data_IF_676804174725
#
_entry.id   IF_676804174725
#
_cell.length_a   1.000
_cell.length_b   1.000
_cell.length_c   1.000
_cell.angle_alpha   90.00
_cell.angle_beta   90.00
_cell.angle_gamma   90.00
#
_symmetry.space_group_name_H-M   'P 1'
#
loop_
_entity.id
_entity.type
_entity.pdbx_description
1 polymer ?
#
# COMPACT_ATOMS: atom_id res chain seq x y z
N UNK A 1 -2.34 12.49 4.12
CA UNK A 1 -2.49 13.36 2.96
C UNK A 1 -0.84 13.31 2.24
N UNK A 2 0.15 13.99 2.79
CA UNK A 2 1.40 14.21 2.19
C UNK A 2 1.75 12.94 1.26
N UNK A 3 1.78 11.67 2.49
CA UNK A 3 2.15 10.73 2.46
C UNK A 3 1.16 10.08 1.50
N UNK A 4 -0.02 9.80 1.14
CA UNK A 4 -0.84 9.34 -0.07
C UNK A 4 -0.34 10.16 -1.50
N UNK A 5 0.04 11.58 -1.41
CA UNK A 5 0.57 11.78 -2.78
C UNK A 5 1.86 11.58 -2.82
N UNK A 6 2.97 11.07 -1.97
CA UNK A 6 4.38 10.22 -2.75
C UNK A 6 3.70 9.09 -3.02
N UNK A 7 2.65 8.37 -2.16
CA UNK A 7 2.47 6.96 -2.65
C UNK A 7 2.29 6.90 -3.99
N UNK A 8 1.16 8.05 -4.48
CA UNK A 8 0.74 8.51 -5.54
C UNK A 8 1.85 8.55 -6.50
N UNK A 9 2.53 9.48 -6.87
CA UNK A 9 4.08 9.77 -7.49
C UNK A 9 4.82 8.67 -7.46
N UNK A 10 4.87 7.78 -6.53
CA UNK A 10 5.78 7.18 -6.26
C UNK A 10 5.39 5.80 -7.73
N UNK A 11 3.93 5.71 -7.61
CA UNK A 11 3.57 4.25 -7.88
C UNK A 11 3.17 5.04 -9.87
N UNK A 12 2.67 6.07 -9.98
CA UNK A 12 3.00 6.79 -11.13
C UNK A 12 4.15 6.48 -12.01
N UNK A 13 5.21 7.13 -11.20
CA UNK A 13 6.78 7.90 -11.35
C UNK A 13 7.08 5.77 -12.45
N UNK A 14 6.87 4.94 -11.49
CA UNK A 14 7.53 3.93 -11.62
C UNK A 14 6.70 2.48 -12.28
N UNK A 15 5.31 2.85 -12.36
CA UNK A 15 4.66 2.11 -13.64
C UNK A 15 5.35 1.74 -14.83
N UNK A 16 5.52 2.54 -15.30
CA UNK A 16 6.61 3.08 -16.65
C UNK A 16 7.79 2.22 -16.54
N UNK A 17 8.17 1.71 -15.67
CA UNK A 17 9.58 1.71 -15.60
C UNK A 17 9.80 0.52 -15.08
N UNK A 18 8.70 -0.38 -14.67
CA UNK A 18 8.99 -1.94 -13.91
C UNK A 18 8.58 -2.36 -15.63
N UNK A 19 9.32 -3.54 -15.66
CA UNK A 19 9.33 -4.33 -17.25
C UNK A 19 8.40 -5.27 -16.80
N UNK A 20 7.46 -5.72 -15.92
CA UNK A 20 6.75 -6.63 -16.12
C UNK A 20 4.79 -5.97 -15.95
N UNK A 21 3.99 -6.54 -16.88
CA UNK A 21 2.99 -6.01 -17.21
C UNK A 21 2.14 -6.01 -15.67
N UNK A 22 2.11 -7.40 -15.06
CA UNK A 22 1.24 -7.91 -13.71
C UNK A 22 2.05 -6.37 -12.73
N UNK A 23 3.02 -6.11 -12.16
CA UNK A 23 3.42 -5.50 -11.79
C UNK A 23 3.41 -3.78 -12.00
N UNK A 24 3.29 -3.40 -13.68
CA UNK A 24 2.53 -2.23 -13.98
C UNK A 24 0.81 -2.42 -13.23
N UNK A 25 -0.14 -3.19 -14.04
CA UNK A 25 -1.51 -3.55 -13.95
C UNK A 25 -1.56 -3.15 -11.82
N UNK A 26 -0.41 -3.67 -10.66
CA UNK A 26 -0.89 -3.46 -9.79
C UNK A 26 -0.32 -1.93 -9.08
N UNK A 27 0.30 -1.49 -9.77
CA UNK A 27 0.72 -0.20 -9.35
C UNK A 27 0.03 0.71 -9.54
N UNK A 28 -0.92 0.79 -10.30
CA UNK A 28 -1.67 1.40 -11.61
C UNK A 28 -2.94 1.41 -10.25
N UNK A 29 -3.33 0.13 -9.53
CA UNK A 29 -4.26 0.14 -8.81
C UNK A 29 -4.34 0.22 -7.73
N UNK A 30 -3.10 0.55 -6.88
CA UNK A 30 -2.11 0.85 -5.73
C UNK A 30 -2.69 2.88 -6.21
N UNK A 31 -1.93 3.52 -7.16
CA UNK A 31 -2.31 4.50 -7.64
C UNK A 31 -3.87 5.36 -7.31
N UNK A 32 -4.69 4.10 -7.53
CA UNK A 32 -6.44 4.72 -7.55
C UNK A 32 -6.47 4.97 -5.54
N UNK A 33 -6.22 3.59 -4.92
CA UNK A 33 -6.44 3.41 -3.44
C UNK A 33 -5.89 4.36 -2.59
N UNK A 34 -4.85 4.62 -3.20
CA UNK A 34 -3.96 6.11 -2.74
C UNK A 34 -4.72 6.93 -2.78
N UNK A 35 -5.32 7.74 -3.98
CA UNK A 35 -6.09 8.43 -4.17
C UNK A 35 -7.39 8.43 -3.43
N UNK A 36 -8.14 7.47 -2.88
CA UNK A 36 -8.90 7.23 -2.07
C UNK A 36 -9.09 7.26 -1.00
N UNK A 37 -7.53 7.37 -0.16
CA UNK A 37 -7.08 7.78 0.99
C UNK A 37 -6.94 8.73 1.29
N UNK A 38 -6.34 9.76 -0.22
CA UNK A 38 -5.88 11.09 -0.28
C UNK A 38 -7.43 12.33 0.12
N UNK A 39 -8.93 11.38 -0.45
CA UNK A 39 -9.75 11.99 -0.62
C UNK A 39 -10.54 11.67 0.50
N UNK A 40 -10.48 10.47 1.63
CA UNK A 40 -10.62 10.12 2.67
C UNK A 40 -10.13 11.33 3.84
N UNK A 41 -8.88 11.01 4.07
CA UNK A 41 -8.31 12.54 4.65
C UNK A 41 -8.57 13.70 4.48
N UNK A 42 -8.95 14.29 3.18
CA UNK A 42 -9.17 15.33 2.91
C UNK A 42 -10.64 16.11 3.40
N UNK A 43 -11.45 14.83 3.18
CA UNK A 43 -13.02 15.20 3.15
C UNK A 43 -13.04 15.30 4.95
N UNK A 44 -12.08 14.51 5.71
CA UNK A 44 -12.10 13.93 7.18
C UNK A 44 -11.45 15.63 7.92
N UNK A 45 -10.49 16.10 7.07
CA UNK A 45 -10.30 17.85 7.56
C UNK A 45 -10.98 18.54 7.29
N UNK A 46 -11.44 18.68 6.38
CA UNK A 46 -12.78 19.75 5.38
C UNK A 46 -13.60 19.51 7.10
N UNK A 47 -14.17 18.38 7.06
CA UNK A 47 -15.15 18.14 8.82
C UNK A 47 -14.53 19.09 9.53
N UNK A 48 -13.48 18.50 10.02
CA UNK A 48 -13.31 18.75 11.37
C UNK A 48 -12.71 20.20 11.25
N UNK A 49 -12.45 20.73 10.08
CA UNK A 49 -12.58 22.60 9.87
C UNK A 49 -13.77 23.59 9.96
N UNK A 50 -14.77 22.41 9.49
CA UNK A 50 -16.09 22.97 9.58
C UNK A 50 -16.56 22.57 11.20
N UNK A 51 -15.86 22.23 12.26
CA UNK A 51 -16.69 21.84 13.33
C UNK A 51 -17.83 20.81 13.36
N UNK A 52 -17.89 19.62 11.94
CA UNK A 52 -18.61 18.65 12.29
C UNK A 52 -18.01 17.85 12.79
N UNK A 53 -18.87 16.56 13.29
CA UNK A 53 -18.72 15.06 13.71
C UNK A 53 -18.02 14.43 12.82
N UNK A 54 -17.00 13.35 12.51
CA UNK A 54 -16.74 12.70 11.62
C UNK A 54 -17.46 11.11 11.29
N UNK A 55 -18.34 11.26 12.30
CA UNK A 55 -18.99 10.08 12.04
C UNK A 55 -19.72 9.57 11.00
N UNK A 56 -20.38 10.29 9.86
CA UNK A 56 -20.46 10.38 8.96
C UNK A 56 -19.49 10.01 8.01
N UNK A 57 -18.19 9.64 8.23
CA UNK A 57 -17.30 9.44 7.36
C UNK A 57 -17.41 8.02 7.21
N UNK A 58 -17.46 7.46 6.00
CA UNK A 58 -17.90 6.30 5.07
C UNK A 58 -15.94 6.08 5.14
N UNK A 59 -15.84 4.49 4.87
CA UNK A 59 -14.22 3.84 5.23
C UNK A 59 -14.69 3.00 3.97
N UNK A 60 -15.81 2.75 3.70
CA UNK A 60 -15.97 1.77 2.27
C UNK A 60 -15.08 2.15 1.37
N UNK A 61 -13.52 2.12 0.76
CA UNK A 61 -12.78 2.45 -0.17
C UNK A 61 -13.11 1.13 -0.89
N UNK A 62 -14.46 1.41 -1.93
CA UNK A 62 -14.76 0.98 -2.98
C UNK A 62 -13.67 -0.90 -2.95
N UNK A 63 -14.14 -1.65 -4.05
CA UNK A 63 -13.63 -3.15 -3.96
C UNK A 63 -12.18 -2.95 -3.92
N UNK A 64 -11.74 -2.09 -3.84
CA UNK A 64 -10.22 -2.55 -3.88
C UNK A 64 -9.18 -3.12 -2.58
N UNK A 65 -9.84 -1.98 -1.93
CA UNK A 65 -9.28 -2.85 -0.34
C UNK A 65 -9.68 -4.68 -0.27
N UNK A 66 -10.31 -4.52 -0.41
CA UNK A 66 -11.03 -5.76 -0.33
C UNK A 66 -10.40 -6.86 -1.25
N UNK A 67 -10.59 -6.56 -2.68
CA UNK A 67 -9.94 -7.37 -3.71
C UNK A 67 -7.96 -7.50 -2.74
N UNK A 68 -7.30 -6.84 -2.84
CA UNK A 68 -6.03 -6.38 -1.76
C UNK A 68 -5.99 -7.83 -1.09
N UNK A 69 -7.10 -7.32 0.19
CA UNK A 69 -6.60 -8.18 1.42
C UNK A 69 -7.02 -9.58 0.92
N UNK A 70 -8.02 -10.01 0.10
CA UNK A 70 -8.24 -11.52 -0.62
C UNK A 70 -7.19 -11.75 -1.41
N UNK A 71 -6.31 -10.90 -2.06
CA UNK A 71 -5.49 -10.99 -3.09
C UNK A 71 -4.34 -11.49 -2.42
N UNK A 72 -4.07 -11.40 -1.28
CA UNK A 72 -2.71 -10.83 -0.08
C UNK A 72 -2.50 -12.32 0.07
N UNK A 73 -3.71 -12.49 0.33
CA UNK A 73 -3.49 -14.52 0.90
C UNK A 73 -3.58 -15.55 -0.51
N UNK A 74 -3.84 -14.93 -1.62
CA UNK A 74 -3.58 -15.52 -2.81
C UNK A 74 -1.84 -15.07 -3.49
N UNK A 75 -1.44 -13.93 -2.89
CA UNK A 75 0.40 -14.04 -3.53
C UNK A 75 1.41 -14.94 -3.76
N UNK A 76 0.79 -15.77 -2.97
CA UNK A 76 1.35 -17.51 -2.55
C UNK A 76 1.48 -17.90 -3.79
N UNK A 77 1.03 -17.58 -5.13
CA UNK A 77 0.35 -17.68 -6.87
C UNK A 77 1.65 -16.91 -7.17
N UNK A 78 1.41 -15.71 -7.15
CA UNK A 78 2.31 -14.79 -7.90
C UNK A 78 4.02 -15.20 -8.14
N UNK A 79 3.74 -16.24 -8.84
CA UNK A 79 5.15 -16.36 -9.86
C UNK A 79 5.28 -15.17 -10.87
N UNK A 80 5.59 -13.79 -10.20
CA UNK A 80 6.18 -13.08 -10.97
C UNK A 80 7.22 -13.29 -11.66
N UNK A 81 7.91 -13.32 -12.43
CA UNK A 81 9.19 -14.01 -13.28
C UNK A 81 9.90 -12.40 -13.46
N UNK A 82 9.97 -11.73 -12.47
CA UNK A 82 10.83 -10.54 -11.86
C UNK A 82 11.87 -10.39 -12.36
N UNK A 83 12.54 -9.61 -13.55
CA UNK A 83 13.53 -8.75 -13.84
C UNK A 83 14.36 -8.49 -12.44
N UNK A 84 15.63 -8.83 -12.13
CA UNK A 84 16.88 -8.27 -11.80
C UNK A 84 16.39 -6.59 -11.28
N UNK A 85 15.42 -5.57 -12.60
CA UNK A 85 15.54 -4.56 -12.14
C UNK A 85 14.44 -3.96 -11.24
N UNK A 86 13.42 -4.70 -11.34
CA UNK A 86 12.57 -4.52 -10.25
C UNK A 86 12.36 -4.90 -8.75
N UNK A 87 13.25 -5.47 -8.52
CA UNK A 87 13.70 -5.95 -7.09
C UNK A 87 14.03 -4.37 -6.36
N UNK A 88 14.83 -3.44 -6.53
CA UNK A 88 14.94 -2.31 -6.22
C UNK A 88 13.52 -1.54 -5.90
N UNK A 89 13.15 -1.27 -6.45
CA UNK A 89 11.13 -0.68 -6.87
C UNK A 89 10.47 -1.16 -5.88
N UNK A 90 10.56 -2.73 -6.07
CA UNK A 90 9.71 -3.04 -5.17
C UNK A 90 9.77 -2.56 -3.46
N UNK A 91 11.31 -3.06 -3.26
CA UNK A 91 12.29 -2.97 -1.83
C UNK A 91 11.61 -1.56 -1.54
N UNK A 92 11.60 -0.42 -2.46
CA UNK A 92 10.88 0.90 -2.10
C UNK A 92 10.06 1.37 -1.73
N UNK A 93 8.99 0.11 -2.62
CA UNK A 93 7.50 0.62 -2.15
C UNK A 93 7.26 -0.49 -0.96
N UNK A 94 8.07 -1.82 -0.34
CA UNK A 94 7.34 -2.43 0.83
C UNK A 94 8.05 -1.28 1.92
N UNK A 95 9.24 -0.52 1.64
CA UNK A 95 9.53 0.26 3.19
C UNK A 95 9.04 1.60 2.77
N UNK A 96 8.56 2.38 1.68
CA UNK A 96 7.60 3.05 1.76
C UNK A 96 6.18 2.54 2.81
N UNK A 97 5.07 1.79 2.52
CA UNK A 97 3.75 0.80 3.20
C UNK A 97 4.73 0.78 4.48
N UNK A 98 5.62 0.08 4.78
CA UNK A 98 6.08 -0.23 6.05
C UNK A 98 6.05 1.10 6.87
N UNK A 99 6.17 2.07 6.73
CA UNK A 99 6.95 3.18 7.37
C UNK A 99 5.12 4.07 7.52
N UNK A 100 4.54 4.11 6.28
CA UNK A 100 2.96 5.25 6.54
C UNK A 100 2.15 3.81 7.53
N UNK A 101 2.57 2.31 7.43
CA UNK A 101 1.60 1.58 8.14
C UNK A 101 1.95 2.27 9.85
N UNK A 102 3.19 2.01 9.62
CA UNK A 102 3.57 2.47 11.30
C UNK A 102 3.23 4.16 11.79
N UNK A 103 3.28 4.71 10.92
CA UNK A 103 2.88 6.42 10.99
C UNK A 103 1.32 6.49 11.52
N UNK A 104 0.37 6.14 10.67
CA UNK A 104 -1.10 6.00 11.04
C UNK A 104 -1.24 5.34 12.32
N UNK A 105 -0.37 3.87 12.84
CA UNK A 105 -0.41 2.94 13.69
C UNK A 105 -0.60 3.90 15.23
N UNK A 106 0.74 4.76 14.94
CA UNK A 106 1.41 5.93 16.10
C UNK A 106 0.58 6.97 16.19
N UNK A 107 0.17 7.47 15.39
CA UNK A 107 -1.04 8.37 15.28
C UNK A 107 -2.25 8.05 15.71
N UNK A 108 -3.28 7.28 15.17
CA UNK A 108 -3.93 6.33 16.14
C UNK A 108 -3.67 6.59 17.45
N UNK A 109 -2.94 5.96 17.81
CA UNK A 109 -2.48 5.80 19.72
C UNK A 109 -2.54 6.91 20.34
N UNK A 110 -2.12 8.38 19.37
CA UNK A 110 -1.73 9.12 20.28
C UNK A 110 -3.70 10.73 20.21
N UNK A 111 -4.31 9.71 19.05
CA UNK A 111 -5.78 10.08 19.01
C UNK A 111 -6.70 10.40 20.12
N UNK A 112 -7.23 10.81 20.68
CA UNK A 112 -8.52 10.89 21.60
C UNK A 112 -9.35 10.93 20.39
N UNK A 113 -9.74 11.53 20.12
CA UNK A 113 -11.55 11.53 19.72
C UNK A 113 -11.63 10.23 18.50
N UNK A 114 -13.12 9.58 19.31
CA UNK A 114 -12.51 7.89 18.52
C UNK A 114 -13.04 8.02 16.91
N UNK A 115 -13.36 8.92 16.33
CA UNK A 115 -14.14 8.82 14.83
C UNK A 115 -12.59 9.23 14.06
N UNK A 116 -11.81 10.00 14.31
CA UNK A 116 -10.28 10.38 14.05
C UNK A 116 -9.52 8.98 14.03
N UNK A 117 -9.92 8.24 15.14
CA UNK A 117 -8.61 7.23 15.61
C UNK A 117 -9.16 6.33 14.79
N UNK A 118 -10.45 6.01 14.43
CA UNK A 118 -10.72 5.14 13.93
C UNK A 118 -10.51 4.96 12.37
N UNK A 119 -10.34 6.77 11.72
CA UNK A 119 -9.98 6.28 10.46
C UNK A 119 -8.45 6.54 10.28
N UNK A 120 -7.28 6.94 11.30
CA UNK A 120 -6.43 6.46 11.16
C UNK A 120 -5.94 4.92 11.02
N UNK A 121 -6.68 4.51 11.89
CA UNK A 121 -6.63 2.82 12.48
C UNK A 121 -6.62 2.13 11.14
N UNK A 122 -7.87 2.71 10.09
CA UNK A 122 -8.10 1.86 8.77
C UNK A 122 -7.11 2.14 7.66
N UNK A 123 -6.81 3.31 8.09
CA UNK A 123 -4.98 4.05 6.99
C UNK A 123 -4.10 2.98 7.66
N UNK A 124 -4.12 2.67 8.86
CA UNK A 124 -2.91 1.76 9.33
C UNK A 124 -3.03 0.64 9.15
N UNK A 125 -4.27 0.03 8.65
CA UNK A 125 -4.29 -1.57 8.30
C UNK A 125 -4.31 -2.04 6.69
N UNK A 126 -4.80 -0.69 5.68
CA UNK A 126 -4.65 -0.76 4.40
C UNK A 126 -2.81 -0.46 4.33
N UNK A 127 -2.74 0.20 4.80
CA UNK A 127 -0.78 0.06 3.98
C UNK A 127 -0.33 -1.17 4.86
N UNK A 128 -0.28 -1.58 5.93
CA UNK A 128 -0.12 -2.86 6.39
C UNK A 128 -0.65 -4.01 5.23
N UNK A 129 -1.79 -4.08 4.30
CA UNK A 129 -1.80 -4.79 3.61
C UNK A 129 -1.10 -4.22 2.02
N UNK A 130 -0.68 -3.39 2.07
CA UNK A 130 -0.01 -3.06 0.87
C UNK A 130 1.27 -3.50 1.35
N UNK A 131 2.12 -3.80 2.51
CA UNK A 131 3.15 -3.57 3.22
C UNK A 131 3.63 -5.48 3.29
N UNK A 132 2.34 -6.16 3.39
CA UNK A 132 2.68 -7.42 3.21
C UNK A 132 2.39 -8.04 1.77
N UNK A 133 1.84 -7.28 0.84
CA UNK A 133 1.75 -7.42 -0.78
C UNK A 133 3.21 -7.46 -1.56
N UNK A 134 3.73 -6.15 -0.71
CA UNK A 134 4.86 -6.16 -1.08
C UNK A 134 6.05 -7.08 -0.78
N UNK A 135 6.20 -7.01 1.00
CA UNK A 135 6.81 -8.02 1.59
C UNK A 135 7.00 -9.83 0.53
N UNK A 136 6.01 -10.24 0.46
CA UNK A 136 5.90 -11.64 -0.45
C UNK A 136 6.34 -11.50 -2.28
N UNK A 137 6.29 -10.06 -2.76
CA UNK A 137 6.81 -9.57 -4.15
C UNK A 137 8.37 -9.83 -3.71
N UNK A 138 9.05 -9.59 -3.02
CA UNK A 138 10.22 -9.13 -2.61
C UNK A 138 11.36 -10.60 -2.18
N UNK A 139 9.89 -11.46 -1.68
CA UNK A 139 10.55 -12.73 -1.23
C UNK A 139 10.71 -13.56 -2.30
N UNK A 140 10.00 -13.69 -2.95
CA UNK A 140 9.59 -14.58 -4.46
C UNK A 140 10.86 -14.16 -5.34
N UNK A 141 10.43 -12.94 -5.76
CA UNK A 141 11.78 -12.63 -6.56
C UNK A 141 12.93 -12.63 -6.10
N UNK A 142 13.68 -12.75 -4.68
CA UNK A 142 14.77 -13.03 -4.45
C UNK A 142 14.72 -14.21 -4.48
N UNK A 143 14.20 -15.02 -4.18
CA UNK A 143 14.16 -16.27 -4.22
C UNK A 143 14.03 -16.86 -5.58
N UNK A 144 13.49 -16.45 -6.70
CA UNK A 144 13.56 -16.51 -7.88
C UNK A 144 14.76 -16.26 -8.45
N UNK A 145 15.85 -14.70 -7.86
CA UNK A 145 17.11 -14.74 -8.14
C UNK A 145 18.39 -15.42 -7.88
N UNK A 146 17.53 -15.83 -6.64
CA UNK A 146 18.74 -17.11 -5.93
C UNK A 146 18.68 -18.67 -7.14
N UNK A 147 17.50 -18.88 -7.58
CA UNK A 147 17.41 -20.14 -8.18
C UNK A 147 18.00 -20.06 -9.61
N UNK A 148 18.29 -18.88 -10.40
CA UNK A 148 18.64 -18.29 -11.52
C UNK A 148 20.48 -18.08 -11.56
N UNK A 149 20.63 -17.85 -10.44
CA UNK A 149 22.58 -17.91 -10.13
C UNK A 149 22.74 -18.90 -9.61
N UNK A 150 22.05 -20.12 -8.99
CA UNK A 150 22.72 -21.10 -8.61
C UNK A 150 23.21 -21.07 -7.31
N UNK A 151 22.67 -19.93 -6.76
CA UNK A 151 22.48 -19.55 -5.36
C UNK A 151 21.58 -20.22 -3.74
N UNK A 152 20.53 -21.51 -4.36
CA UNK A 152 19.49 -21.45 -3.70
C UNK A 152 20.06 -22.85 -2.63
N UNK A 153 20.18 -22.55 -1.55
CA UNK A 153 20.56 -23.43 -0.51
C UNK A 153 19.85 -24.48 -0.52
N UNK A 154 21.30 -25.86 -0.30
CA UNK A 154 20.57 -27.22 -0.87
C UNK A 154 19.55 -27.71 0.48
#
# INVERSE_FOLDING_TARGET
>A
MNMEKRSMEFYQMYKEKVSNKETKDLFERLEKMEEEHYHLLKRSLESLEANKSLDDINLDLGDGEEILEKGSEGLKGFNLEQSMTDLPILRMAYQMESDFAKYYKVASEKESDPEAKRILLSLSKWEDTHEELFAGLVENSMKALWADQGFAPF
#
